data_IF_205566835455
#
_entry.id   IF_205566835455
#
_cell.length_a   1.000
_cell.length_b   1.000
_cell.length_c   1.000
_cell.angle_alpha   90.00
_cell.angle_beta   90.00
_cell.angle_gamma   90.00
#
_symmetry.space_group_name_H-M   'P 1'
#
loop_
_entity.id
_entity.type
_entity.pdbx_description
1 polymer ?
#
# COMPACT_ATOMS: atom_id res chain seq x y z
N UNK A 1 -1.21 26.94 7.78
CA UNK A 1 -1.65 25.24 7.61
C UNK A 1 -0.85 24.65 7.62
N UNK A 2 0.38 24.49 8.07
CA UNK A 2 1.30 24.59 7.28
C UNK A 2 2.67 23.79 8.09
N UNK A 3 2.95 23.23 9.23
CA UNK A 3 3.59 22.82 10.26
C UNK A 3 3.68 21.49 10.06
N UNK A 4 4.88 21.11 9.77
CA UNK A 4 5.33 19.68 9.08
C UNK A 4 4.57 18.28 10.31
N UNK A 5 5.17 18.88 11.80
CA UNK A 5 4.04 18.12 12.93
C UNK A 5 3.21 17.55 12.47
N UNK A 6 2.11 18.89 12.58
CA UNK A 6 1.05 18.89 12.33
C UNK A 6 0.07 17.82 10.72
N UNK A 7 1.34 17.80 10.01
CA UNK A 7 0.84 17.05 8.73
C UNK A 7 1.11 15.49 8.87
N UNK A 8 2.41 15.43 9.47
CA UNK A 8 2.98 14.17 10.46
C UNK A 8 1.87 13.23 11.05
N UNK A 9 1.51 14.21 12.06
CA UNK A 9 0.58 13.40 13.04
C UNK A 9 -0.96 12.91 12.04
N UNK A 10 -1.42 14.01 11.54
CA UNK A 10 -2.72 13.62 10.59
C UNK A 10 -2.12 12.47 9.85
N UNK A 11 -1.19 11.95 9.66
CA UNK A 11 -1.23 11.09 8.85
C UNK A 11 -0.79 9.44 10.06
N UNK A 12 -0.10 9.57 10.82
CA UNK A 12 -0.03 8.98 11.63
C UNK A 12 -0.95 7.83 12.35
N UNK A 13 -2.13 9.29 12.44
CA UNK A 13 -3.71 8.70 12.87
C UNK A 13 -4.11 7.93 11.65
N UNK A 14 -4.11 8.17 10.47
CA UNK A 14 -4.38 7.44 9.62
C UNK A 14 -3.76 6.44 9.27
N UNK A 15 -2.70 6.15 9.84
CA UNK A 15 -1.81 4.55 9.43
C UNK A 15 -2.13 3.67 10.83
N UNK A 16 -2.56 4.41 12.05
CA UNK A 16 -2.76 3.14 13.17
C UNK A 16 -3.94 2.82 13.13
N UNK A 17 -5.08 2.79 12.17
CA UNK A 17 -6.15 2.25 12.15
C UNK A 17 -5.57 0.91 11.08
N UNK A 18 -4.94 1.25 10.04
CA UNK A 18 -4.72 0.03 9.48
C UNK A 18 -3.33 0.39 8.50
N UNK A 19 -2.68 -0.67 7.92
CA UNK A 19 -2.00 -0.33 6.90
C UNK A 19 -2.77 0.73 5.61
N UNK A 20 -1.54 1.17 5.32
CA UNK A 20 -2.26 2.29 3.95
C UNK A 20 -0.97 1.94 3.07
N UNK A 21 -1.04 2.10 1.60
CA UNK A 21 -0.09 2.05 0.33
C UNK A 21 -0.01 4.43 0.69
N UNK A 22 1.47 4.06 0.33
CA UNK A 22 1.70 5.90 -0.05
C UNK A 22 0.59 6.31 -0.95
N UNK A 23 0.05 6.06 -2.02
CA UNK A 23 -0.94 7.00 -2.30
C UNK A 23 -2.13 7.17 -1.64
N UNK A 24 -2.74 6.48 -1.08
CA UNK A 24 -3.59 6.36 -0.40
C UNK A 24 -3.59 6.89 0.98
N UNK A 25 -2.63 7.10 1.54
CA UNK A 25 -1.75 8.48 2.44
C UNK A 25 -2.00 9.76 1.56
N UNK A 26 -0.80 9.86 0.74
CA UNK A 26 -0.92 11.34 0.07
C UNK A 26 -2.17 11.46 -0.41
N UNK A 27 -3.08 11.13 -0.44
CA UNK A 27 -4.50 11.75 -0.96
C UNK A 27 -5.44 12.04 0.16
N UNK A 28 -5.03 11.05 0.89
CA UNK A 28 -5.76 11.73 2.49
C UNK A 28 -5.08 12.77 3.00
N UNK A 29 -3.61 13.26 2.72
CA UNK A 29 -3.43 14.52 3.03
C UNK A 29 -3.47 15.48 2.69
N UNK A 30 -4.35 15.55 1.17
CA UNK A 30 -4.14 16.41 0.01
C UNK A 30 -5.85 16.50 0.26
N UNK A 31 -6.83 15.58 0.67
CA UNK A 31 -7.39 15.72 0.80
C UNK A 31 -8.04 16.94 2.22
N UNK A 32 -7.15 17.08 3.19
CA UNK A 32 -7.31 17.55 4.34
C UNK A 32 -6.40 19.29 3.82
N UNK A 33 -5.88 19.21 2.66
CA UNK A 33 -5.88 20.62 2.84
C UNK A 33 -4.22 20.76 2.59
N UNK A 34 -3.45 20.03 2.73
CA UNK A 34 -2.48 20.18 3.61
C UNK A 34 -1.35 20.51 1.80
N UNK A 35 -0.52 21.05 1.86
CA UNK A 35 0.24 21.46 0.75
C UNK A 35 0.95 20.85 0.21
N UNK A 36 1.32 20.48 -0.97
CA UNK A 36 2.05 19.42 -1.71
C UNK A 36 3.22 18.93 -1.37
N UNK A 37 4.38 20.05 -1.10
CA UNK A 37 5.92 19.89 -0.70
C UNK A 37 5.65 19.41 1.25
N UNK A 38 4.57 20.15 1.46
CA UNK A 38 4.41 19.50 3.27
C UNK A 38 4.19 17.57 3.29
N UNK A 39 3.28 17.27 1.84
CA UNK A 39 3.09 15.81 1.76
C UNK A 39 3.93 15.08 1.64
N UNK A 40 4.68 15.86 0.51
CA UNK A 40 6.26 14.71 0.08
C UNK A 40 7.22 14.68 1.13
N UNK A 41 7.80 15.67 1.69
CA UNK A 41 8.31 15.71 3.03
C UNK A 41 7.84 14.46 4.07
N UNK A 42 6.54 14.69 4.50
CA UNK A 42 5.83 13.72 5.54
C UNK A 42 6.20 11.78 4.88
N UNK A 43 5.81 11.59 3.20
CA UNK A 43 5.27 10.46 2.46
C UNK A 43 7.32 9.85 2.65
N UNK A 44 8.25 10.85 2.54
CA UNK A 44 9.34 10.46 2.47
C UNK A 44 10.00 9.97 3.63
N UNK A 45 9.29 10.54 4.96
CA UNK A 45 10.14 10.37 5.88
C UNK A 45 9.25 9.47 6.62
N UNK A 46 8.25 9.02 6.50
CA UNK A 46 7.20 7.79 6.50
C UNK A 46 7.85 6.47 5.90
N UNK A 47 8.33 6.70 4.91
CA UNK A 47 8.82 5.38 3.72
C UNK A 47 10.30 5.32 4.66
N UNK A 48 11.30 6.52 4.91
CA UNK A 48 12.51 6.06 6.11
C UNK A 48 12.21 5.74 6.69
N UNK A 49 10.92 5.58 7.96
CA UNK A 49 10.68 5.09 8.94
C UNK A 49 10.59 3.55 8.68
N UNK A 50 9.72 3.20 7.52
CA UNK A 50 9.76 1.87 6.97
C UNK A 50 7.95 2.26 7.92
N UNK A 51 6.99 3.17 7.97
CA UNK A 51 5.91 3.42 8.13
C UNK A 51 4.75 3.30 6.98
N UNK A 52 5.16 3.35 6.06
CA UNK A 52 5.08 2.94 4.65
C UNK A 52 5.62 2.18 3.66
N UNK A 53 5.19 1.46 3.34
CA UNK A 53 5.80 0.48 2.29
C UNK A 53 4.65 -0.54 1.36
N UNK A 54 5.33 -0.20 0.04
CA UNK A 54 4.23 -0.45 -0.98
C UNK A 54 4.37 -2.03 -1.51
N UNK A 55 5.52 -2.13 -0.90
CA UNK A 55 5.50 -3.63 -1.29
C UNK A 55 5.62 -4.72 -0.35
N UNK A 56 5.20 -4.37 1.13
CA UNK A 56 4.93 -5.22 2.04
C UNK A 56 3.37 -4.67 2.19
N UNK A 57 3.11 -3.72 1.94
CA UNK A 57 1.62 -3.72 1.70
C UNK A 57 0.84 -4.45 0.77
N UNK A 58 1.45 -4.77 -0.65
CA UNK A 58 1.06 -5.38 -1.69
C UNK A 58 1.21 -6.71 -1.26
N UNK A 59 2.30 -7.63 -0.52
CA UNK A 59 2.33 -8.51 -0.10
C UNK A 59 1.58 -9.08 0.81
N UNK A 60 1.00 -8.84 2.04
CA UNK A 60 0.12 -8.56 2.78
C UNK A 60 -1.71 -8.84 2.00
N UNK A 61 -1.38 -7.66 1.13
CA UNK A 61 -2.76 -7.33 0.49
C UNK A 61 -3.53 -8.71 -0.39
N UNK A 62 -1.92 -9.65 -1.25
CA UNK A 62 -2.43 -10.87 -1.93
C UNK A 62 -2.36 -11.67 -1.33
N UNK A 63 -1.83 -12.30 0.16
CA UNK A 63 -2.03 -13.32 1.69
C UNK A 63 -3.11 -13.31 1.85
N UNK A 64 -3.79 -11.95 1.97
CA UNK A 64 -4.97 -11.92 2.81
C UNK A 64 -6.41 -12.15 1.70
N UNK A 65 -6.30 -12.01 0.39
CA UNK A 65 -7.21 -12.36 -0.39
C UNK A 65 -6.96 -13.92 -0.86
N UNK A 66 -5.86 -14.62 -1.00
CA UNK A 66 -5.39 -16.35 -0.91
C UNK A 66 -6.03 -16.81 0.14
N UNK A 67 -5.85 -15.95 1.01
CA UNK A 67 -6.84 -17.02 2.22
C UNK A 67 -8.29 -16.84 2.49
N UNK A 68 -8.57 -15.67 1.78
CA UNK A 68 -10.22 -15.39 1.78
C UNK A 68 -11.00 -15.55 0.74
N UNK A 69 -10.36 -15.35 0.03
CA UNK A 69 -11.26 -15.66 -1.45
C UNK A 69 -10.18 -15.62 -2.54
N UNK A 70 -9.65 -16.70 -2.94
CA UNK A 70 -8.62 -16.98 -3.71
C UNK A 70 -9.33 -16.34 -5.57
N UNK A 71 -8.56 -15.28 -5.80
CA UNK A 71 -8.89 -14.92 -6.95
C UNK A 71 -7.35 -14.75 -8.18
N UNK A 72 -7.41 -14.52 -9.42
CA UNK A 72 -6.82 -14.94 -10.79
C UNK A 72 -6.12 -13.35 -10.34
N UNK A 73 -4.92 -13.82 -10.54
CA UNK A 73 -3.86 -12.68 -10.90
C UNK A 73 -3.98 -11.05 -11.65
N UNK A 74 -4.73 -11.33 -12.39
CA UNK A 74 -5.42 -10.33 -13.33
C UNK A 74 -5.91 -9.53 -12.71
N UNK A 75 -7.29 -9.97 -11.56
CA UNK A 75 -8.30 -8.86 -10.53
C UNK A 75 -7.42 -8.65 -9.95
N UNK A 76 -6.01 -9.46 -8.81
CA UNK A 76 -4.90 -9.32 -8.00
C UNK A 76 -4.51 -7.62 -8.48
N UNK A 77 -3.89 -7.49 -9.46
CA UNK A 77 -3.14 -6.19 -10.13
C UNK A 77 -4.06 -5.34 -10.18
N UNK A 78 -5.73 -5.46 -10.55
CA UNK A 78 -6.23 -4.67 -10.53
C UNK A 78 -6.59 -4.29 -9.75
N UNK A 79 -6.93 -4.64 -8.33
CA UNK A 79 -7.05 -3.99 -6.91
C UNK A 79 -5.76 -3.41 -6.64
N UNK A 80 -4.69 -3.94 -6.93
CA UNK A 80 -3.61 -2.98 -6.54
C UNK A 80 -3.05 -2.11 -7.01
N UNK A 81 -3.35 -1.94 -8.33
CA UNK A 81 -3.80 -0.66 -9.43
C UNK A 81 -4.34 0.95 -9.15
N UNK A 82 -5.63 0.25 -8.30
CA UNK A 82 -6.82 1.18 -7.35
C UNK A 82 -5.98 1.48 -5.99
N UNK A 83 -5.76 0.58 -5.46
CA UNK A 83 -4.16 1.14 -3.92
C UNK A 83 -3.54 2.28 -4.48
N UNK A 84 -3.03 2.18 -5.68
CA UNK A 84 -2.15 3.03 -6.28
C UNK A 84 -0.63 2.26 -5.79
N UNK A 85 -0.34 1.11 -6.15
CA UNK A 85 0.73 0.53 -6.07
C UNK A 85 1.39 0.79 -7.26
N UNK A 86 2.71 1.06 -7.59
CA UNK A 86 3.58 1.04 -8.75
C UNK A 86 3.64 -0.18 -9.51
N UNK A 87 3.18 -0.48 -10.79
CA UNK A 87 3.47 -1.70 -11.42
C UNK A 87 4.55 -2.48 -11.75
N UNK A 88 5.75 -1.67 -10.93
CA UNK A 88 6.42 -2.94 -11.21
C UNK A 88 6.77 -3.57 -9.49
N UNK A 89 6.23 -3.05 -8.48
CA UNK A 89 6.06 -3.22 -7.27
C UNK A 89 4.94 -4.66 -7.48
N UNK A 90 3.96 -4.47 -8.25
CA UNK A 90 2.82 -5.47 -8.68
C UNK A 90 3.63 -6.32 -9.31
N UNK A 91 4.20 -6.42 -10.16
CA UNK A 91 4.91 -7.44 -11.07
C UNK A 91 5.70 -8.41 -10.23
N UNK A 92 6.60 -7.46 -9.33
CA UNK A 92 7.59 -8.21 -8.36
C UNK A 92 6.89 -9.21 -7.45
N UNK A 93 5.68 -8.53 -6.77
CA UNK A 93 4.94 -9.66 -5.85
C UNK A 93 4.18 -10.41 -6.54
N UNK A 94 3.57 -10.44 -7.50
CA UNK A 94 2.66 -11.28 -8.36
C UNK A 94 4.03 -12.68 -9.09
N UNK A 95 5.04 -12.70 -9.40
CA UNK A 95 6.04 -13.21 -9.99
C UNK A 95 6.25 -14.03 -8.93
N UNK A 96 6.79 -12.90 -7.15
CA UNK A 96 7.28 -14.06 -6.50
C UNK A 96 6.19 -15.05 -5.85
N UNK A 97 4.83 -15.07 -5.88
CA UNK A 97 3.54 -15.92 -5.56
C UNK A 97 3.83 -17.36 -6.63
N UNK A 98 4.26 -16.89 -7.54
CA UNK A 98 4.18 -18.18 -8.65
C UNK A 98 5.39 -18.67 -8.44
N UNK A 99 6.29 -18.68 -7.99
CA UNK A 99 7.18 -19.12 -7.76
C UNK A 99 7.49 -19.63 -6.21
N UNK A 100 6.29 -20.14 -5.10
CA UNK A 100 6.45 -20.66 -4.41
C UNK A 100 5.38 -22.01 -5.13
N UNK A 101 5.88 -22.90 -5.31
CA UNK A 101 5.14 -24.15 -5.50
C UNK A 101 4.67 -24.89 -4.10
N UNK A 102 4.21 -24.35 -3.28
CA UNK A 102 3.47 -25.01 -2.31
C UNK A 102 2.22 -25.01 -2.02
N UNK A 103 1.99 -23.88 -2.66
CA UNK A 103 0.68 -23.24 -2.35
C UNK A 103 -0.70 -23.81 -3.89
N UNK A 104 -0.45 -25.13 -3.85
CA UNK A 104 -1.36 -26.10 -4.69
C UNK A 104 -2.34 -26.80 -4.13
N UNK A 105 -3.22 -26.20 -3.35
CA UNK A 105 -4.59 -27.17 -2.91
C UNK A 105 -5.71 -26.23 -2.92
N UNK A 106 -6.70 -26.45 -4.24
CA UNK A 106 -7.82 -26.51 -4.69
C UNK A 106 -8.80 -25.58 -4.18
N UNK A 107 -9.73 -25.12 -4.94
CA UNK A 107 -11.01 -25.44 -4.78
C UNK A 107 -11.68 -24.89 -6.29
N UNK A 108 -12.69 -26.21 -6.81
CA UNK A 108 -13.72 -26.09 -7.59
C UNK A 108 -14.66 -26.23 -6.45
#
# INVERSE_FOLDING_TARGET
MDDPEVVMEAAATFLVVRPRSVQETRRRLTQLGYRAEMVDGVIERLLTMQYLDDATFARAWVESRDRSRPRGESALRRELILKGIERDTIAAVLAARTEDPSSGVGQT
#
